data_IF_052619325747
#
_entry.id   IF_052619325747
#
_cell.length_a   1.000
_cell.length_b   1.000
_cell.length_c   1.000
_cell.angle_alpha   90.00
_cell.angle_beta   90.00
_cell.angle_gamma   90.00
#
_symmetry.space_group_name_H-M   'P 1'
#
loop_
_entity.id
_entity.type
_entity.pdbx_description
1 polymer ?
#
# COMPACT_ATOMS: atom_id res chain seq x y z
N UNK A 1 6.80 -27.29 23.93
CA UNK A 1 8.39 -26.53 24.03
C UNK A 1 7.94 -25.36 24.52
N UNK A 2 9.43 -24.52 24.86
CA UNK A 2 9.32 -23.57 25.03
C UNK A 2 9.57 -22.72 23.89
N UNK A 3 8.34 -21.41 23.90
CA UNK A 3 8.16 -20.44 22.60
C UNK A 3 9.98 -19.77 23.14
N UNK A 4 10.54 -19.60 21.80
CA UNK A 4 11.74 -18.81 21.50
C UNK A 4 11.58 -17.61 21.00
N UNK A 5 11.72 -16.69 22.50
CA UNK A 5 11.32 -14.89 22.31
C UNK A 5 11.37 -14.12 20.91
N UNK A 6 10.89 -13.67 20.29
CA UNK A 6 10.94 -12.84 18.95
C UNK A 6 11.16 -11.34 19.74
N UNK A 7 10.34 -10.50 19.61
CA UNK A 7 10.23 -8.90 20.27
C UNK A 7 10.12 -9.23 21.87
N UNK A 8 8.79 -9.67 22.20
CA UNK A 8 7.94 -9.70 23.27
C UNK A 8 7.64 -10.91 23.89
N UNK A 9 7.92 -11.24 25.19
CA UNK A 9 7.65 -12.62 25.62
C UNK A 9 6.03 -12.73 25.71
N UNK A 10 5.51 -13.84 26.94
CA UNK A 10 4.06 -14.18 26.78
C UNK A 10 3.91 -13.37 27.57
N UNK A 11 4.38 -13.00 28.62
CA UNK A 11 3.66 -11.99 29.57
C UNK A 11 3.45 -10.89 29.08
N UNK A 12 4.63 -10.12 28.31
CA UNK A 12 4.62 -9.31 27.54
C UNK A 12 3.66 -8.66 26.80
N UNK A 13 3.20 -9.82 26.03
CA UNK A 13 2.12 -9.82 25.29
C UNK A 13 0.45 -9.62 25.93
N UNK A 14 0.91 -10.47 27.25
CA UNK A 14 -0.37 -10.38 28.05
C UNK A 14 -0.63 -9.01 28.74
N UNK A 15 0.14 -8.47 29.08
CA UNK A 15 0.07 -6.91 29.90
C UNK A 15 0.05 -6.11 28.69
N UNK A 16 0.22 -6.29 27.18
CA UNK A 16 -0.49 -5.34 26.02
C UNK A 16 -1.79 -5.21 25.97
N UNK A 17 -2.16 -6.72 25.52
CA UNK A 17 -3.29 -6.98 25.23
C UNK A 17 -4.31 -6.74 26.27
N UNK A 18 -4.20 -7.09 27.39
CA UNK A 18 -5.72 -6.82 28.46
C UNK A 18 -5.05 -4.95 29.40
N UNK A 19 -6.07 -4.10 28.80
CA UNK A 19 -5.82 -3.32 28.73
C UNK A 19 -6.30 -3.25 31.06
N UNK A 20 -5.46 -4.12 31.98
CA UNK A 20 -5.71 -3.81 33.57
C UNK A 20 -5.20 -2.37 34.22
N UNK A 21 -6.19 -1.65 34.37
CA UNK A 21 -5.34 -0.37 35.25
C UNK A 21 -5.05 -0.90 36.76
N UNK A 22 -4.62 -2.13 36.61
CA UNK A 22 -3.98 -2.49 38.13
C UNK A 22 -2.56 -2.98 37.63
N UNK A 23 -2.82 -3.21 36.01
CA UNK A 23 -1.13 -3.72 35.79
C UNK A 23 -0.36 -2.65 34.87
N UNK A 24 -1.06 -1.30 34.84
CA UNK A 24 -1.09 -0.16 34.05
C UNK A 24 0.85 0.40 33.93
N UNK A 25 1.19 0.53 34.79
CA UNK A 25 3.02 0.46 34.97
C UNK A 25 4.03 -0.46 34.71
N UNK A 26 3.39 -2.21 34.23
CA UNK A 26 3.89 -2.89 33.93
C UNK A 26 3.69 -3.12 32.36
N UNK A 27 2.43 -2.41 31.78
CA UNK A 27 1.96 -2.72 30.47
C UNK A 27 2.97 -1.52 30.19
N UNK A 28 3.14 -0.27 30.80
CA UNK A 28 3.90 0.96 30.49
C UNK A 28 5.36 0.48 29.59
N UNK A 29 6.16 -0.64 31.06
CA UNK A 29 7.30 -1.00 30.73
C UNK A 29 7.24 -1.67 29.45
N UNK A 30 6.83 -2.47 29.47
CA UNK A 30 6.76 -3.88 28.15
C UNK A 30 6.31 -2.90 26.82
N UNK A 31 5.16 -1.91 26.65
CA UNK A 31 5.75 -1.03 25.75
C UNK A 31 6.57 -0.42 25.40
N UNK A 32 7.68 0.02 26.50
CA UNK A 32 8.64 0.56 26.43
C UNK A 32 9.93 0.00 26.13
N UNK A 33 9.67 -1.08 26.21
CA UNK A 33 10.96 -2.18 26.31
C UNK A 33 10.72 -2.46 24.78
N UNK A 34 9.64 -2.83 23.87
CA UNK A 34 9.16 -3.15 22.61
C UNK A 34 10.02 -1.90 21.54
N UNK A 35 9.47 -0.55 22.19
CA UNK A 35 9.77 0.92 21.57
C UNK A 35 11.10 0.77 21.45
N UNK A 36 12.35 0.57 22.35
CA UNK A 36 13.61 0.91 22.45
C UNK A 36 14.28 -0.50 21.84
N UNK A 37 13.43 -1.64 21.40
CA UNK A 37 14.38 -2.51 20.89
C UNK A 37 13.58 -2.72 19.18
N UNK A 38 12.98 -1.77 18.91
CA UNK A 38 12.36 -1.38 18.18
C UNK A 38 13.06 -0.33 16.96
N UNK A 39 13.43 0.51 17.86
CA UNK A 39 14.09 2.12 17.23
C UNK A 39 15.98 1.42 17.86
N UNK A 40 16.03 1.03 18.29
CA UNK A 40 17.54 0.64 19.15
C UNK A 40 18.58 -0.17 18.33
N UNK A 41 18.05 -1.87 18.75
CA UNK A 41 18.16 -2.77 18.49
C UNK A 41 18.09 -3.47 16.71
N UNK A 42 16.56 -3.40 16.77
CA UNK A 42 15.94 -3.87 15.26
C UNK A 42 16.82 -3.15 13.87
N UNK A 43 16.95 -2.72 14.15
CA UNK A 43 17.96 -1.39 12.93
C UNK A 43 19.23 -2.08 12.93
N UNK A 44 19.68 -2.69 14.04
CA UNK A 44 21.36 -3.03 13.82
C UNK A 44 21.72 -4.33 13.38
N UNK A 45 19.86 -5.34 13.93
CA UNK A 45 19.96 -6.63 13.22
C UNK A 45 19.57 -6.36 12.11
N UNK A 46 19.19 -5.47 11.42
CA UNK A 46 18.30 -5.61 10.31
C UNK A 46 20.18 -5.18 9.26
N UNK A 47 20.49 -4.02 9.27
CA UNK A 47 22.08 -3.80 8.84
C UNK A 47 22.72 -5.29 8.99
N UNK A 48 23.44 -6.12 9.78
CA UNK A 48 23.62 -6.94 9.78
C UNK A 48 23.07 -8.30 8.97
N UNK A 49 21.86 -8.36 8.67
CA UNK A 49 20.99 -9.32 7.67
C UNK A 49 21.32 -8.76 6.59
N UNK A 50 21.05 -7.31 6.42
CA UNK A 50 21.42 -7.47 4.32
C UNK A 50 22.95 -7.46 4.31
N UNK A 51 23.73 -6.95 5.05
CA UNK A 51 24.75 -7.13 5.28
C UNK A 51 25.84 -8.95 4.79
N UNK A 52 24.86 -10.02 5.72
CA UNK A 52 25.42 -11.39 5.96
C UNK A 52 24.68 -12.35 5.11
N UNK A 53 23.12 -12.40 5.29
CA UNK A 53 21.96 -13.22 5.18
C UNK A 53 20.91 -12.47 4.44
N UNK A 54 21.13 -11.82 3.31
CA UNK A 54 19.69 -10.94 2.66
C UNK A 54 18.30 -11.80 2.78
N UNK A 55 18.63 -13.04 2.33
CA UNK A 55 17.66 -14.51 2.15
C UNK A 55 15.99 -13.88 3.63
N UNK A 56 17.16 -13.73 4.84
CA UNK A 56 16.56 -13.86 6.19
C UNK A 56 15.92 -12.40 6.43
N UNK A 57 16.31 -11.67 5.69
CA UNK A 57 16.26 -9.84 5.81
C UNK A 57 14.92 -10.55 5.21
N UNK A 58 14.54 -10.79 3.71
CA UNK A 58 13.16 -10.85 2.80
C UNK A 58 12.24 -11.47 3.64
N UNK A 59 12.38 -12.53 4.53
CA UNK A 59 11.47 -13.35 5.03
C UNK A 59 11.16 -12.50 6.12
N UNK A 60 11.84 -12.07 7.43
CA UNK A 60 11.53 -10.72 8.07
C UNK A 60 10.51 -9.81 7.52
N UNK A 61 11.23 -9.11 6.14
CA UNK A 61 10.67 -7.96 5.51
C UNK A 61 8.88 -8.42 5.02
N UNK A 62 8.99 -9.39 4.45
CA UNK A 62 8.02 -10.49 4.26
C UNK A 62 6.53 -10.27 5.26
N UNK A 63 6.98 -10.54 6.81
CA UNK A 63 6.28 -10.88 7.76
C UNK A 63 5.52 -9.61 8.16
N UNK A 64 6.25 -8.44 7.93
CA UNK A 64 6.69 -7.63 8.97
C UNK A 64 5.09 -6.63 7.33
N UNK A 65 5.95 -6.64 6.61
CA UNK A 65 4.93 -5.65 5.07
C UNK A 65 3.81 -6.76 4.30
N UNK A 66 3.73 -7.96 4.69
CA UNK A 66 2.40 -8.82 4.45
C UNK A 66 1.63 -7.90 4.48
N UNK A 67 1.08 -7.43 5.66
CA UNK A 67 -0.02 -6.71 5.91
C UNK A 67 -0.47 -5.29 4.57
N UNK A 68 0.79 -5.17 3.91
CA UNK A 68 1.01 -4.05 3.13
C UNK A 68 0.71 -4.69 1.57
N UNK A 69 -0.07 -6.03 1.40
CA UNK A 69 0.23 -6.98 0.84
C UNK A 69 -1.55 -6.57 -0.29
N UNK A 70 -2.73 -5.89 0.69
CA UNK A 70 -3.88 -4.81 0.01
C UNK A 70 -3.52 -3.65 -0.13
N UNK A 71 -2.31 -3.15 0.40
CA UNK A 71 -1.99 -1.77 -0.40
C UNK A 71 -0.84 -1.93 -1.47
N UNK A 72 -0.67 -3.35 -1.86
CA UNK A 72 -0.29 -3.59 -3.55
C UNK A 72 -1.20 -3.67 -4.23
N UNK A 73 -2.36 -4.60 -4.15
CA UNK A 73 -3.92 -4.92 -5.06
C UNK A 73 -4.00 -3.26 -4.91
N UNK A 74 -4.60 -2.60 -4.23
CA UNK A 74 -4.95 -1.13 -4.45
C UNK A 74 -3.79 -0.43 -5.18
N UNK A 75 -2.97 -0.12 -5.21
CA UNK A 75 -2.06 0.55 -6.02
C UNK A 75 -1.88 0.12 -7.42
N UNK A 76 -1.89 -1.18 -7.88
CA UNK A 76 -2.15 -1.59 -9.01
C UNK A 76 -3.53 -1.26 -9.37
N UNK A 77 -4.42 -1.43 -9.03
CA UNK A 77 -5.88 -0.80 -8.93
C UNK A 77 -5.64 1.20 -9.64
N UNK A 78 -5.20 1.67 -8.80
CA UNK A 78 -5.04 3.17 -8.67
C UNK A 78 -4.04 3.56 -9.77
N UNK A 79 -3.11 2.65 -10.00
CA UNK A 79 -2.23 2.99 -11.90
C UNK A 79 -3.04 2.64 -13.03
N UNK A 80 -4.09 1.55 -13.25
CA UNK A 80 -4.76 1.63 -14.26
C UNK A 80 -6.04 2.42 -13.96
N UNK A 81 -6.59 3.10 -13.13
CA UNK A 81 -7.57 4.35 -13.12
C UNK A 81 -6.79 5.35 -13.48
N UNK A 82 -5.04 5.55 -13.41
CA UNK A 82 -5.09 7.05 -13.67
C UNK A 82 -4.58 6.82 -15.17
N UNK A 83 -4.38 5.36 -15.69
CA UNK A 83 -3.96 5.32 -17.43
C UNK A 83 -5.81 5.54 -18.41
N UNK A 84 -6.80 5.23 -17.28
CA UNK A 84 -7.95 5.88 -17.93
C UNK A 84 -8.49 7.06 -17.74
N UNK A 85 -7.98 7.68 -16.36
CA UNK A 85 -8.06 8.78 -16.90
C UNK A 85 -7.16 9.72 -18.00
N UNK A 86 -6.20 9.61 -18.22
CA UNK A 86 -5.35 10.08 -19.05
C UNK A 86 -6.27 9.93 -20.25
N UNK A 87 -6.21 8.71 -21.14
CA UNK A 87 -7.27 8.34 -22.10
C UNK A 87 -8.60 8.85 -22.31
N UNK A 88 -9.17 9.69 -21.19
CA UNK A 88 -10.38 10.28 -20.95
C UNK A 88 -10.07 11.67 -21.58
N UNK A 89 -9.19 12.20 -20.68
CA UNK A 89 -8.50 13.44 -21.12
C UNK A 89 -8.04 13.96 -22.66
N UNK A 90 -7.56 12.92 -23.15
CA UNK A 90 -7.03 12.81 -24.14
C UNK A 90 -8.08 13.16 -25.35
N UNK A 91 -9.62 12.66 -24.97
CA UNK A 91 -10.73 12.46 -25.86
C UNK A 91 -11.51 13.58 -25.47
N UNK A 92 -11.41 14.09 -24.26
CA UNK A 92 -11.71 15.55 -24.14
C UNK A 92 -11.11 17.03 -25.24
N UNK A 93 -9.48 16.31 -25.26
CA UNK A 93 -9.33 17.31 -26.23
C UNK A 93 -9.23 17.13 -27.79
N UNK A 94 -9.55 15.99 -28.04
CA UNK A 94 -9.71 15.78 -29.61
C UNK A 94 -11.59 16.33 -29.89
N UNK A 95 -12.50 16.21 -28.52
CA UNK A 95 -13.66 16.57 -28.55
C UNK A 95 -13.90 18.61 -29.11
N UNK A 96 -12.90 19.02 -27.88
CA UNK A 96 -12.52 20.73 -27.75
C UNK A 96 -12.04 20.74 -29.18
N UNK A 97 -10.79 20.46 -29.47
CA UNK A 97 -10.21 20.35 -30.82
C UNK A 97 -10.99 20.82 -32.58
N UNK A 98 -12.21 19.73 -32.17
CA UNK A 98 -13.23 19.74 -33.19
C UNK A 98 -14.64 20.71 -32.69
N UNK A 99 -14.56 20.81 -31.78
CA UNK A 99 -15.99 22.05 -31.53
C UNK A 99 -15.51 23.25 -32.12
N UNK A 100 -13.65 23.34 -32.28
CA UNK A 100 -13.08 24.86 -32.33
C UNK A 100 -12.63 25.06 -34.03
N UNK A 101 -12.88 23.58 -34.95
CA UNK A 101 -13.14 23.80 -36.00
C UNK A 101 -14.36 23.84 -36.53
N UNK A 102 -15.05 24.57 -37.07
CA UNK A 102 -16.17 24.84 -38.27
C UNK A 102 -16.65 23.42 -38.79
N UNK A 103 -16.35 22.32 -38.79
CA UNK A 103 -16.11 21.60 -39.43
C UNK A 103 -17.52 20.26 -38.57
N UNK A 104 -18.56 19.96 -39.08
CA UNK A 104 -19.43 19.25 -38.38
C UNK A 104 -19.15 17.99 -38.23
N UNK A 105 -17.89 17.10 -39.46
CA UNK A 105 -17.76 16.14 -39.37
C UNK A 105 -16.56 15.32 -38.91
N UNK A 106 -15.67 16.40 -38.43
CA UNK A 106 -14.81 16.26 -37.51
C UNK A 106 -15.67 16.36 -36.16
N UNK A 107 -16.22 17.16 -35.68
CA UNK A 107 -17.54 16.95 -34.75
C UNK A 107 -17.73 15.57 -34.17
N UNK A 108 -17.88 14.93 -35.60
CA UNK A 108 -19.00 13.58 -35.12
C UNK A 108 -18.38 12.67 -35.12
N UNK A 109 -17.00 12.80 -35.36
CA UNK A 109 -15.76 11.77 -35.52
C UNK A 109 -15.27 12.14 -34.25
N UNK A 110 -14.72 12.74 -33.99
CA UNK A 110 -14.62 12.81 -32.36
C UNK A 110 -15.54 12.41 -31.35
N UNK A 111 -16.84 12.68 -31.17
CA UNK A 111 -17.97 12.38 -30.35
C UNK A 111 -18.01 11.30 -30.70
N UNK A 112 -17.61 9.98 -31.86
CA UNK A 112 -18.00 8.63 -31.82
C UNK A 112 -17.01 8.10 -31.09
N UNK A 113 -15.93 8.85 -30.97
CA UNK A 113 -14.05 8.14 -30.60
C UNK A 113 -14.45 8.37 -28.75
N UNK A 114 -14.70 9.52 -28.26
CA UNK A 114 -14.74 9.83 -27.37
C UNK A 114 -16.24 8.82 -26.39
N UNK A 115 -17.01 7.98 -27.41
CA UNK A 115 -18.20 7.18 -27.11
C UNK A 115 -17.62 5.83 -26.86
N UNK A 116 -16.82 5.55 -27.93
CA UNK A 116 -15.89 4.26 -27.86
C UNK A 116 -14.64 4.29 -26.37
N UNK A 117 -14.14 5.29 -26.20
CA UNK A 117 -13.06 5.57 -25.15
C UNK A 117 -14.11 5.17 -23.80
N UNK A 118 -15.37 6.01 -23.70
CA UNK A 118 -15.84 5.80 -22.82
C UNK A 118 -16.91 4.58 -22.41
N UNK A 119 -17.47 3.57 -23.06
CA UNK A 119 -17.74 2.31 -23.50
C UNK A 119 -16.72 1.31 -23.00
N UNK A 120 -15.28 1.83 -23.17
CA UNK A 120 -14.22 0.65 -23.25
C UNK A 120 -13.81 0.77 -21.90
N UNK A 121 -13.70 2.26 -20.80
CA UNK A 121 -13.51 2.13 -19.35
C UNK A 121 -15.04 1.97 -18.73
N UNK A 122 -16.16 1.58 -19.34
CA UNK A 122 -16.94 1.56 -18.63
C UNK A 122 -17.47 -0.09 -18.58
N UNK A 123 -16.77 -1.38 -19.01
CA UNK A 123 -16.85 -2.36 -19.57
C UNK A 123 -16.30 -3.26 -18.78
N UNK A 124 -15.08 -2.86 -18.02
CA UNK A 124 -14.03 -3.83 -17.36
C UNK A 124 -14.50 -4.05 -16.18
N UNK A 125 -16.30 -4.20 -15.52
CA UNK A 125 -16.77 -4.37 -14.25
C UNK A 125 -17.06 -6.34 -14.53
#
# INVERSE_FOLDING_TARGET
MARRRALLTDRERELIAENDPDDENRRYQAISRARNKIQDELPNDVELLAESHPQLLSELQNVVCEDVGTLTEYREQLQEAHEQIEELESSLNDIEAAFNCDDPDAARTALERAQEAVSKACLDD
#
